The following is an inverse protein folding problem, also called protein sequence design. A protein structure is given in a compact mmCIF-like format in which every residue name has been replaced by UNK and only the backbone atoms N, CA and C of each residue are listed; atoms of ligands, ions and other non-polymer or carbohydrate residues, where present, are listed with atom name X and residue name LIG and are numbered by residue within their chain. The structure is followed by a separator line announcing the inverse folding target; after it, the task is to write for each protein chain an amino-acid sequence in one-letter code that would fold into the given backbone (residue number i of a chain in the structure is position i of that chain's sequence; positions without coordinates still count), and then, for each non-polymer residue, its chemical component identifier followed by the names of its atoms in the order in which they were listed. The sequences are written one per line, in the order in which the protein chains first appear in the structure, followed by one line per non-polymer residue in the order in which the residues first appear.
data_IF_733225204704
#
_entry.id   IF_733225204704
#
_cell.length_a   1.000
_cell.length_b   1.000
_cell.length_c   1.000
_cell.angle_alpha   90.00
_cell.angle_beta   90.00
_cell.angle_gamma   90.00
#
_symmetry.space_group_name_H-M   'P 1'
#
loop_
_entity.id
_entity.type
_entity.pdbx_description
1 polymer ?
#
# COMPACT_ATOMS: atom_id res chain seq x y z
N UNK A 1 -28.91 0.72 -34.85
CA UNK A 1 -28.31 1.25 -33.44
C UNK A 1 -28.82 0.67 -32.32
N UNK A 2 -28.60 -0.23 -31.77
CA UNK A 2 -29.17 -1.17 -30.51
C UNK A 2 -28.63 -0.37 -29.34
N UNK A 3 -29.83 0.40 -28.73
CA UNK A 3 -29.74 0.91 -27.46
C UNK A 3 -29.12 -0.20 -26.10
N UNK A 4 -27.71 0.03 -25.56
CA UNK A 4 -27.72 -0.80 -24.49
C UNK A 4 -28.26 -0.70 -23.14
N UNK A 5 -28.98 -1.55 -23.24
CA UNK A 5 -30.21 -1.37 -21.97
C UNK A 5 -29.20 -1.15 -20.57
N UNK A 6 -29.54 0.31 -20.05
CA UNK A 6 -29.41 0.02 -18.42
C UNK A 6 -29.38 -0.56 -17.68
N UNK A 7 -28.70 -1.96 -17.61
CA UNK A 7 -28.69 -2.64 -16.45
C UNK A 7 -28.30 -2.31 -15.12
N UNK A 8 -29.14 -1.88 -13.91
CA UNK A 8 -28.95 -1.19 -12.66
C UNK A 8 -27.84 -2.32 -11.80
N UNK A 9 -27.64 -3.40 -12.60
CA UNK A 9 -26.57 -4.66 -11.63
C UNK A 9 -25.21 -4.24 -12.68
N UNK A 10 -25.07 -3.46 -13.60
CA UNK A 10 -23.88 -3.24 -14.23
C UNK A 10 -23.31 -2.12 -14.81
N UNK A 11 -23.15 -1.03 -13.49
CA UNK A 11 -23.11 0.05 -13.69
C UNK A 11 -22.18 0.53 -14.76
N UNK A 12 -20.95 -0.26 -14.58
CA UNK A 12 -19.70 0.03 -15.46
C UNK A 12 -19.59 -0.47 -16.83
N UNK A 13 -20.77 -1.05 -17.37
CA UNK A 13 -21.19 -1.78 -18.56
C UNK A 13 -20.07 -1.01 -19.55
N UNK A 14 -18.90 -1.68 -20.05
CA UNK A 14 -18.16 -1.32 -21.07
C UNK A 14 -17.09 -0.43 -20.56
N UNK A 15 -16.72 -0.08 -19.45
CA UNK A 15 -16.06 0.93 -18.91
C UNK A 15 -14.71 -0.14 -18.93
N UNK A 16 -13.57 0.51 -19.28
CA UNK A 16 -12.08 0.09 -19.31
C UNK A 16 -11.43 0.47 -18.30
N UNK A 17 -11.18 -0.13 -17.24
CA UNK A 17 -10.81 0.59 -15.31
C UNK A 17 -9.17 -0.13 -15.62
N UNK A 18 -7.94 0.83 -15.41
CA UNK A 18 -6.69 0.33 -15.07
C UNK A 18 -6.65 0.25 -13.92
N UNK A 19 -5.90 -0.59 -13.03
CA UNK A 19 -5.57 -1.20 -11.76
C UNK A 19 -4.31 -1.15 -11.62
N UNK A 20 -3.76 -0.28 -11.21
CA UNK A 20 -2.04 0.07 -11.04
C UNK A 20 -1.53 -1.10 -10.13
N UNK A 21 -2.37 -1.95 -9.53
CA UNK A 21 -1.35 -2.95 -8.45
C UNK A 21 -1.91 -4.35 -9.23
N UNK A 22 -0.90 -5.40 -8.56
CA UNK A 22 -1.33 -6.76 -8.91
C UNK A 22 -1.13 -7.40 -7.92
N UNK A 23 -1.38 -9.03 -8.18
CA UNK A 23 -1.71 -10.00 -6.76
C UNK A 23 -2.74 -9.79 -6.06
N UNK A 24 -3.23 -10.12 -5.22
CA UNK A 24 -4.33 -10.74 -4.30
C UNK A 24 -4.87 -9.57 -4.36
N UNK A 25 -4.76 -8.55 -4.37
CA UNK A 25 -5.15 -7.20 -3.79
C UNK A 25 -6.11 -6.77 -5.87
N UNK A 26 -5.13 -6.94 -6.48
CA UNK A 26 -5.54 -6.63 -7.72
C UNK A 26 -6.37 -7.14 -8.59
N UNK A 27 -6.37 -8.75 -8.15
CA UNK A 27 -7.39 -9.66 -8.25
C UNK A 27 -8.70 -9.56 -8.04
N UNK A 28 -8.65 -8.88 -6.63
CA UNK A 28 -9.84 -9.11 -5.56
C UNK A 28 -10.94 -7.56 -6.57
N UNK A 29 -9.97 -6.63 -6.48
CA UNK A 29 -10.40 -5.45 -7.39
C UNK A 29 -10.90 -5.72 -8.59
N UNK A 30 -9.98 -6.34 -9.40
CA UNK A 30 -10.74 -7.33 -10.82
C UNK A 30 -11.51 -8.11 -10.80
N UNK A 31 -11.77 -8.57 -9.98
CA UNK A 31 -13.17 -9.04 -9.52
C UNK A 31 -14.63 -8.28 -9.52
N UNK A 32 -14.41 -7.61 -8.29
CA UNK A 32 -15.20 -6.69 -8.40
C UNK A 32 -15.91 -5.37 -9.41
N UNK A 33 -14.70 -5.06 -10.10
CA UNK A 33 -15.11 -4.18 -11.46
C UNK A 33 -15.86 -5.20 -12.42
N UNK A 34 -15.62 -6.19 -12.72
CA UNK A 34 -16.35 -7.44 -13.35
C UNK A 34 -17.47 -7.43 -12.88
N UNK A 35 -18.02 -7.83 -11.92
CA UNK A 35 -19.14 -7.85 -11.20
C UNK A 35 -20.05 -6.68 -11.36
N UNK A 36 -19.39 -5.35 -11.63
CA UNK A 36 -20.15 -4.37 -11.56
C UNK A 36 -20.08 -4.29 -13.09
N UNK A 37 -20.15 -4.40 -14.40
CA UNK A 37 -19.58 -4.63 -15.59
C UNK A 37 -18.61 -4.33 -16.29
N UNK A 38 -17.28 -3.49 -15.68
CA UNK A 38 -16.55 -3.49 -16.20
C UNK A 38 -15.18 -4.41 -16.72
N UNK A 39 -14.27 -3.91 -17.53
CA UNK A 39 -13.26 -4.22 -18.32
C UNK A 39 -12.18 -3.66 -17.38
N UNK A 40 -11.74 -4.74 -15.86
CA UNK A 40 -10.31 -4.24 -15.50
C UNK A 40 -9.13 -4.63 -16.33
N UNK A 41 -7.98 -3.53 -16.57
CA UNK A 41 -6.85 -3.75 -17.05
C UNK A 41 -5.91 -4.05 -15.62
N UNK A 42 -5.35 -5.40 -14.93
CA UNK A 42 -4.41 -5.30 -14.00
C UNK A 42 -2.83 -4.82 -14.88
N UNK A 43 -2.32 -4.27 -14.38
CA UNK A 43 -0.67 -3.68 -14.66
C UNK A 43 -0.67 -3.26 -13.52
N UNK A 44 0.68 -4.05 -12.72
CA UNK A 44 1.14 -3.53 -11.73
C UNK A 44 2.30 -2.53 -12.32
N UNK A 45 2.48 -1.38 -11.55
CA UNK A 45 3.07 -0.09 -11.51
C UNK A 45 4.37 0.25 -10.77
N UNK A 46 3.92 -0.30 -9.67
CA UNK A 46 5.04 -0.45 -8.48
C UNK A 46 5.12 -1.84 -8.08
N UNK A 47 6.44 -2.15 -7.46
CA UNK A 47 7.38 -3.41 -7.03
C UNK A 47 7.76 -3.17 -6.25
N UNK A 48 8.99 -3.71 -5.19
CA UNK A 48 9.74 -3.84 -4.02
C UNK A 48 11.34 -4.51 -4.75
N UNK A 49 11.89 -3.45 -4.39
CA UNK A 49 13.34 -4.19 -4.65
C UNK A 49 14.05 -3.88 -2.95
N UNK A 50 15.11 -5.06 -2.91
CA UNK A 50 15.81 -4.84 -2.06
C UNK A 50 16.76 -3.52 -2.01
N UNK A 51 16.83 -3.30 -0.21
CA UNK A 51 17.22 -1.88 0.22
C UNK A 51 18.42 -1.66 -0.84
N UNK A 52 19.06 -0.52 -0.58
CA UNK A 52 20.56 0.12 -1.07
C UNK A 52 21.59 0.07 -0.33
N UNK A 53 21.06 -0.08 0.88
CA UNK A 53 21.79 -0.54 2.72
C UNK A 53 21.64 -1.68 3.03
N UNK A 54 22.19 -2.47 2.18
CA UNK A 54 22.40 -4.27 2.38
C UNK A 54 22.54 -4.24 3.48
N UNK A 55 24.36 -4.00 4.12
CA UNK A 55 24.82 -3.89 4.78
C UNK A 55 24.51 -3.86 6.18
N UNK A 56 23.36 -2.38 6.40
CA UNK A 56 22.71 -2.31 7.51
C UNK A 56 21.89 -3.00 7.77
N UNK A 57 20.79 -3.57 6.79
CA UNK A 57 19.62 -4.59 7.13
C UNK A 57 20.71 -5.78 7.70
N UNK A 58 21.69 -6.35 7.11
CA UNK A 58 22.30 -7.32 7.24
C UNK A 58 22.94 -7.47 9.05
N UNK A 59 22.96 -6.42 8.85
CA UNK A 59 23.73 -5.94 10.45
C UNK A 59 22.53 -6.02 11.54
N UNK A 60 21.45 -5.06 11.41
CA UNK A 60 20.34 -5.54 12.39
C UNK A 60 19.67 -6.54 12.22
N UNK A 61 19.51 -7.47 11.05
CA UNK A 61 18.96 -8.81 11.43
C UNK A 61 20.26 -9.56 12.16
N UNK A 62 21.35 -9.59 12.36
CA UNK A 62 22.20 -10.25 12.94
C UNK A 62 21.65 -10.09 14.92
N UNK A 63 21.87 -8.86 14.63
CA UNK A 63 21.49 -8.06 16.02
C UNK A 63 20.10 -8.53 17.11
N UNK A 64 19.03 -8.86 15.44
CA UNK A 64 17.95 -9.36 15.77
C UNK A 64 18.34 -10.81 16.34
N UNK A 65 18.65 -11.40 15.61
CA UNK A 65 18.92 -13.06 15.93
C UNK A 65 19.91 -13.25 17.41
N UNK A 66 20.60 -12.29 17.56
CA UNK A 66 21.64 -12.01 19.10
C UNK A 66 20.94 -11.50 20.22
N UNK A 67 20.09 -11.57 20.16
CA UNK A 67 18.75 -10.69 21.19
C UNK A 67 19.35 -9.53 21.77
N UNK A 68 19.41 -8.21 20.32
CA UNK A 68 19.79 -7.19 20.86
C UNK A 68 18.80 -5.84 20.98
N UNK A 69 17.59 -6.77 20.38
CA UNK A 69 16.32 -6.24 20.54
C UNK A 69 15.09 -6.74 21.82
N UNK A 70 14.58 -5.39 21.78
CA UNK A 70 13.14 -6.52 23.21
C UNK A 70 12.27 -6.02 21.78
N UNK A 71 12.03 -5.34 21.18
CA UNK A 71 11.19 -4.93 20.34
C UNK A 71 11.16 -5.01 18.60
N UNK A 72 10.64 -5.58 18.03
CA UNK A 72 10.52 -5.92 16.32
C UNK A 72 9.60 -4.63 15.75
N UNK A 73 9.46 -3.74 15.22
CA UNK A 73 7.89 -3.27 14.76
C UNK A 73 8.28 -3.40 12.48
N UNK A 74 6.99 -4.16 12.61
CA UNK A 74 6.60 -4.38 11.35
C UNK A 74 5.94 -3.60 10.28
N UNK A 75 5.94 -2.97 9.55
CA UNK A 75 4.99 -2.11 8.94
C UNK A 75 4.25 -2.20 7.44
N UNK A 76 4.49 -3.31 6.95
CA UNK A 76 4.30 -4.24 5.82
C UNK A 76 4.39 -5.43 5.74
N UNK A 77 3.54 -5.95 5.20
CA UNK A 77 3.66 -7.07 4.92
C UNK A 77 5.01 -7.84 3.60
N UNK A 78 5.35 -6.43 3.19
CA UNK A 78 6.97 -7.23 2.34
C UNK A 78 7.55 -6.69 2.88
N UNK A 79 7.90 -6.36 4.34
CA UNK A 79 8.64 -6.69 5.20
C UNK A 79 9.34 -8.08 5.35
N UNK A 80 8.07 -8.58 5.71
CA UNK A 80 8.09 -10.20 6.10
C UNK A 80 8.88 -10.76 4.91
N UNK A 81 8.57 -10.62 3.47
CA UNK A 81 9.46 -11.30 2.73
C UNK A 81 10.42 -11.06 2.63
N UNK A 82 10.71 -9.82 2.88
CA UNK A 82 12.35 -9.14 3.00
C UNK A 82 12.86 -10.00 4.53
N UNK A 83 12.52 -10.17 5.16
CA UNK A 83 12.71 -11.10 6.68
C UNK A 83 12.92 -12.42 6.27
N UNK A 84 12.04 -13.23 5.22
CA UNK A 84 11.55 -14.55 5.01
C UNK A 84 12.94 -14.85 3.84
N UNK A 85 13.28 -13.65 2.71
CA UNK A 85 14.27 -13.66 2.19
C UNK A 85 15.86 -13.80 2.49
N UNK A 86 15.90 -13.04 3.87
CA UNK A 86 17.19 -12.96 4.56
C UNK A 86 16.92 -14.42 5.63
N UNK A 87 16.26 -15.25 5.83
CA UNK A 87 15.85 -16.30 6.36
C UNK A 87 16.23 -15.74 7.68
N UNK A 88 15.68 -14.47 8.08
CA UNK A 88 15.75 -13.66 9.71
C UNK A 88 15.41 -14.30 10.89
N UNK A 89 16.45 -14.78 11.77
CA UNK A 89 15.85 -15.21 13.30
C UNK A 89 15.68 -14.15 14.01
N UNK A 90 14.30 -14.20 14.79
CA UNK A 90 14.25 -13.28 15.80
C UNK A 90 14.33 -13.85 17.18
N UNK A 91 15.11 -13.18 17.88
CA UNK A 91 15.51 -14.06 19.01
C UNK A 91 14.67 -14.12 19.88
N UNK A 92 14.19 -15.52 20.94
CA UNK A 92 12.46 -15.91 21.67
C UNK A 92 12.42 -14.74 22.45
N UNK A 93 13.01 -13.87 22.90
CA UNK A 93 13.46 -12.78 23.93
C UNK A 93 12.83 -11.05 22.82
N UNK A 94 12.75 -11.38 22.00
CA UNK A 94 12.51 -10.42 21.26
C UNK A 94 10.65 -10.26 20.71
N UNK A 95 9.54 -9.44 21.28
CA UNK A 95 8.59 -9.11 20.87
C UNK A 95 8.15 -8.53 19.25
N UNK A 96 7.14 -8.82 18.75
CA UNK A 96 6.91 -8.38 17.33
C UNK A 96 5.93 -7.88 17.14
N UNK A 97 5.94 -6.47 17.01
CA UNK A 97 4.57 -5.45 16.63
C UNK A 97 4.39 -5.21 15.25
N UNK A 98 3.24 -5.65 14.76
CA UNK A 98 2.39 -5.38 13.12
C UNK A 98 1.66 -4.06 13.38
N UNK A 99 1.83 -3.30 12.55
CA UNK A 99 0.75 -2.54 12.20
C UNK A 99 -0.37 -3.04 11.94
N UNK A 100 -0.46 -3.76 11.22
CA UNK A 100 -2.22 -3.79 11.34
C UNK A 100 -2.53 -5.69 11.21
N UNK A 101 -3.67 -5.86 10.66
CA UNK A 101 -3.75 -7.03 11.08
C UNK A 101 -3.50 -8.32 9.67
N UNK A 102 -3.55 -7.48 8.34
CA UNK A 102 -2.87 -7.79 6.97
C UNK A 102 -1.36 -8.47 7.38
N UNK A 103 -0.42 -7.56 7.59
CA UNK A 103 0.55 -7.61 8.44
C UNK A 103 0.86 -8.71 9.37
N UNK A 104 0.41 -8.47 10.32
CA UNK A 104 0.26 -10.12 11.40
C UNK A 104 0.01 -11.55 10.79
N UNK A 105 -0.95 -11.36 10.02
CA UNK A 105 -1.50 -12.60 8.66
C UNK A 105 -0.27 -13.04 8.33
N UNK A 106 0.81 -12.33 7.61
CA UNK A 106 1.76 -12.41 7.20
C UNK A 106 2.79 -12.90 8.00
N UNK A 107 3.10 -12.21 8.74
CA UNK A 107 4.45 -12.42 10.12
C UNK A 107 4.18 -14.07 10.65
N UNK A 108 2.93 -14.13 10.85
CA UNK A 108 2.21 -16.14 11.47
C UNK A 108 2.46 -16.67 10.21
N UNK A 109 1.95 -16.44 8.95
CA UNK A 109 2.21 -17.29 8.13
C UNK A 109 3.66 -17.99 7.44
N UNK A 110 4.48 -16.95 7.49
CA UNK A 110 5.79 -17.29 7.95
C UNK A 110 6.62 -17.32 8.87
N UNK A 111 5.74 -17.96 9.54
CA UNK A 111 6.18 -18.96 11.03
C UNK A 111 6.87 -18.14 12.44
N UNK A 112 6.37 -16.18 12.29
CA UNK A 112 6.86 -15.11 13.32
C UNK A 112 5.32 -15.23 14.03
N UNK A 113 5.80 -15.28 15.23
CA UNK A 113 4.55 -14.57 16.38
C UNK A 113 4.34 -13.05 16.46
N UNK A 114 3.19 -12.87 17.05
CA UNK A 114 3.22 -11.38 16.90
C UNK A 114 2.24 -11.09 18.48
N UNK A 115 2.74 -10.06 18.93
CA UNK A 115 2.70 -9.51 20.36
C UNK A 115 1.71 -8.62 20.22
N UNK A 116 1.41 -7.77 19.09
CA UNK A 116 0.82 -6.49 19.54
C UNK A 116 0.47 -6.01 17.80
N UNK A 117 -1.18 -6.04 17.37
CA UNK A 117 -1.72 -5.29 16.39
C UNK A 117 -2.22 -4.10 17.01
N UNK A 118 -2.49 -3.42 16.74
CA UNK A 118 -3.07 -1.63 17.04
C UNK A 118 -4.79 -1.99 16.86
N UNK A 119 -5.04 -1.73 18.10
CA UNK A 119 -7.02 -2.43 18.38
C UNK A 119 -8.11 -1.62 17.63
N UNK A 120 -7.67 0.31 17.09
CA UNK A 120 -8.42 0.85 16.55
C UNK A 120 -8.08 1.24 15.29
N UNK A 121 -7.13 1.46 14.73
CA UNK A 121 -6.14 2.19 13.83
C UNK A 121 -4.96 1.47 13.28
N UNK A 122 -5.31 -0.10 11.98
CA UNK A 122 -4.57 -0.44 11.97
C UNK A 122 -3.23 0.52 10.26
N UNK A 123 -2.45 1.47 11.61
CA UNK A 123 -1.48 2.23 11.10
C UNK A 123 -0.29 2.78 12.10
N UNK A 124 0.51 3.10 11.73
CA UNK A 124 1.57 3.44 12.78
C UNK A 124 1.34 4.10 13.49
N UNK A 125 0.01 5.47 13.70
CA UNK A 125 -0.11 5.61 14.70
C UNK A 125 -0.79 5.24 15.54
N UNK A 126 -1.87 4.28 15.26
CA UNK A 126 -2.72 3.34 15.93
C UNK A 126 -1.36 2.72 17.26
N UNK A 127 -0.45 2.13 16.27
CA UNK A 127 0.16 1.08 16.89
C UNK A 127 1.22 2.39 18.07
N UNK A 128 1.48 3.55 17.61
CA UNK A 128 2.01 4.22 18.74
C UNK A 128 1.07 4.27 20.06
N UNK A 129 -0.37 4.51 19.73
CA UNK A 129 -1.39 4.90 20.58
C UNK A 129 -1.42 3.44 21.84
N UNK A 130 -1.61 2.20 21.33
CA UNK A 130 -1.24 1.00 21.92
C UNK A 130 -0.43 1.04 22.68
N UNK A 131 1.30 1.71 22.07
CA UNK A 131 2.50 0.85 22.52
C UNK A 131 2.52 1.08 24.15
N UNK A 132 2.20 1.98 24.86
CA UNK A 132 2.44 2.25 26.09
C UNK A 132 1.87 1.14 27.12
N UNK A 133 0.48 0.75 26.70
CA UNK A 133 -0.39 -0.05 27.38
C UNK A 133 0.57 -1.76 26.98
N UNK A 134 0.70 -2.14 25.71
CA UNK A 134 1.78 -3.15 25.39
C UNK A 134 3.14 -3.49 26.21
N UNK A 135 3.73 -2.22 26.24
CA UNK A 135 4.64 -2.22 26.79
C UNK A 135 4.72 -2.03 28.74
N UNK A 136 4.00 -1.91 29.18
CA UNK A 136 3.55 -1.41 30.55
C UNK A 136 4.67 -0.52 30.84
N UNK A 137 4.56 0.68 30.12
CA UNK A 137 5.02 2.08 30.17
C UNK A 137 6.79 1.67 30.59
N UNK A 138 7.19 0.65 30.38
CA UNK A 138 8.93 -0.38 30.07
C UNK A 138 9.75 1.06 29.14
N UNK A 139 10.56 1.76 29.73
CA UNK A 139 11.14 2.77 29.17
C UNK A 139 12.70 2.81 29.96
N UNK A 140 13.81 2.91 28.78
CA UNK A 140 13.75 2.62 27.59
C UNK A 140 13.54 1.44 26.88
N UNK A 141 13.17 0.94 25.54
CA UNK A 141 13.36 -0.16 25.27
C UNK A 141 13.98 -0.01 24.35
N UNK A 142 15.20 -0.93 23.40
CA UNK A 142 15.60 -1.30 22.34
C UNK A 142 14.55 -1.91 21.38
N UNK A 143 14.69 -1.09 20.35
CA UNK A 143 13.59 -1.32 19.04
C UNK A 143 14.12 -1.13 17.75
N UNK A 144 13.89 -2.21 17.04
CA UNK A 144 14.25 -2.24 15.78
C UNK A 144 12.78 -2.03 14.91
N UNK A 145 12.57 -0.57 13.85
CA UNK A 145 11.38 -0.65 13.38
C UNK A 145 12.60 -0.84 11.57
N UNK A 146 11.54 -1.54 11.29
CA UNK A 146 12.15 -2.10 9.81
C UNK A 146 10.89 -1.46 9.12
N UNK A 147 11.30 -0.79 7.63
CA UNK A 147 10.01 0.52 7.01
C UNK A 147 10.68 -0.02 5.44
N UNK A 148 9.79 0.57 4.44
CA UNK A 148 10.01 0.92 3.39
C UNK A 148 11.19 2.27 3.46
N UNK A 149 11.82 2.57 2.54
CA UNK A 149 12.30 3.72 2.11
C UNK A 149 11.63 5.20 2.60
N UNK A 150 10.09 4.57 1.51
CA UNK A 150 9.30 6.14 1.13
C UNK A 150 8.84 5.91 2.20
N UNK A 151 8.24 5.79 3.47
CA UNK A 151 7.65 5.44 4.56
C UNK A 151 7.77 6.92 5.41
N UNK A 152 7.27 7.24 6.08
CA UNK A 152 7.41 8.51 6.99
C UNK A 152 7.77 7.64 8.35
N UNK A 153 8.89 8.42 8.75
CA UNK A 153 9.33 7.96 10.14
C UNK A 153 8.53 7.79 11.26
N UNK A 154 7.51 8.50 11.25
CA UNK A 154 6.08 8.54 12.51
C UNK A 154 6.26 7.60 13.22
N UNK A 155 6.60 6.02 13.40
CA UNK A 155 6.75 5.17 14.24
C UNK A 155 7.87 5.46 14.98
N UNK A 156 9.41 5.92 13.97
CA UNK A 156 10.46 5.58 14.58
C UNK A 156 10.29 6.92 15.49
N UNK A 157 10.11 8.14 14.97
CA UNK A 157 10.09 9.46 15.24
C UNK A 157 9.24 9.62 17.19
N UNK A 158 8.21 8.39 16.95
CA UNK A 158 7.37 8.57 18.04
C UNK A 158 8.04 7.67 19.35
N UNK A 159 8.18 6.62 18.69
CA UNK A 159 8.98 5.51 19.52
C UNK A 159 10.52 6.24 20.53
N UNK A 160 11.32 7.20 19.53
CA UNK A 160 12.30 7.90 19.65
C UNK A 160 11.51 8.93 21.15
N UNK A 161 10.35 9.46 20.88
CA UNK A 161 9.75 10.68 21.49
C UNK A 161 9.40 10.32 23.05
N UNK A 162 9.00 8.90 23.27
CA UNK A 162 8.88 8.40 24.69
C UNK A 162 9.81 7.90 24.88
N UNK A 163 10.80 7.71 24.61
CA UNK A 163 12.73 7.68 25.73
C UNK A 163 13.11 6.31 24.88
N UNK A 164 12.05 5.60 24.00
CA UNK A 164 12.83 4.13 23.78
C UNK A 164 14.58 4.19 22.72
N UNK A 165 14.79 3.62 22.83
CA UNK A 165 16.45 3.46 22.02
C UNK A 165 15.72 2.74 20.85
N UNK A 166 16.13 3.34 19.54
CA UNK A 166 15.33 3.08 18.02
C UNK A 166 16.41 2.73 16.81
N UNK A 167 16.48 1.82 16.55
CA UNK A 167 17.46 1.71 15.49
C UNK A 167 16.45 0.91 14.51
N UNK A 168 16.25 2.16 13.28
CA UNK A 168 15.60 2.35 12.18
C UNK A 168 16.09 1.81 10.47
N UNK A 169 15.73 0.85 10.28
CA UNK A 169 16.51 0.57 8.61
C UNK A 169 15.62 0.12 7.71
N UNK A 170 15.83 0.88 6.33
CA UNK A 170 14.98 0.77 5.26
C UNK A 170 15.16 -0.78 4.85
N UNK A 171 14.39 -1.83 5.48
CA UNK A 171 13.96 -3.17 4.61
C UNK A 171 14.21 -3.31 3.19
N UNK A 172 13.15 -2.07 2.10
CA UNK A 172 12.82 -2.46 0.94
C UNK A 172 12.54 -1.09 0.29
N UNK A 173 12.71 -0.91 -0.94
CA UNK A 173 12.52 0.46 -1.89
C UNK A 173 11.30 0.05 -2.43
N UNK A 174 10.49 0.66 -2.81
CA UNK A 174 9.29 0.95 -3.68
C UNK A 174 9.93 1.25 -4.99
N UNK A 175 9.93 0.44 -6.00
CA UNK A 175 10.43 1.09 -7.29
C UNK A 175 9.19 0.55 -8.49
N UNK A 176 8.92 1.28 -9.19
CA UNK A 176 8.66 1.51 -10.49
C UNK A 176 9.01 0.31 -11.48
N UNK A 177 7.61 -0.37 -12.17
CA UNK A 177 7.66 -1.27 -13.21
C UNK A 177 6.95 -0.58 -13.90
N UNK A 178 7.72 -0.75 -15.53
CA UNK A 178 7.19 -0.21 -16.85
C UNK A 178 5.89 -0.83 -17.33
N UNK A 179 4.73 -0.42 -17.33
CA UNK A 179 3.46 -0.83 -17.97
C UNK A 179 4.20 -1.40 -19.51
N UNK A 180 3.11 -1.95 -19.90
CA UNK A 180 3.18 -2.54 -21.76
C UNK A 180 2.66 -1.26 -22.70
N UNK A 181 3.62 -1.08 -23.44
CA UNK A 181 2.97 -0.25 -24.63
C UNK A 181 1.86 -0.08 -24.96
N UNK A 182 1.33 -0.98 -25.09
CA UNK A 182 -0.64 -0.88 -25.06
C UNK A 182 -1.28 -0.48 -24.46
N UNK A 183 -0.87 -1.03 -23.03
CA UNK A 183 -1.40 0.18 -21.80
C UNK A 183 -1.50 1.65 -21.87
N UNK A 184 -0.25 1.97 -22.54
CA UNK A 184 0.12 3.06 -22.76
C UNK A 184 -0.79 4.11 -23.94
N UNK A 185 -0.80 3.35 -24.61
CA UNK A 185 -1.00 3.69 -26.19
C UNK A 185 -2.92 3.51 -25.92
N UNK A 186 -3.37 2.55 -25.27
CA UNK A 186 -4.28 2.82 -24.87
C UNK A 186 -5.37 4.51 -23.66
N UNK A 187 -4.27 4.44 -23.24
CA UNK A 187 -4.85 5.02 -22.35
C UNK A 187 -4.72 7.08 -22.99
N UNK A 188 -3.78 6.59 -24.02
CA UNK A 188 -3.42 8.10 -24.55
C UNK A 188 -4.47 8.31 -25.32
N UNK A 189 -5.22 6.57 -26.27
CA UNK A 189 -5.90 7.25 -27.35
C UNK A 189 -7.64 7.47 -26.35
N UNK A 190 -7.36 7.05 -25.15
CA UNK A 190 -8.68 7.57 -24.52
C UNK A 190 -9.69 6.02 -24.07
N UNK A 191 -8.65 5.38 -24.43
CA UNK A 191 -9.39 3.84 -24.74
C UNK A 191 -9.97 3.55 -23.09
N UNK A 192 -9.37 3.95 -21.98
CA UNK A 192 -9.03 3.56 -20.46
C UNK A 192 -10.38 4.82 -20.17
N UNK A 193 -11.31 4.53 -19.38
CA UNK A 193 -12.11 5.60 -18.75
C UNK A 193 -11.57 5.84 -17.53
N UNK A 194 -10.87 5.01 -16.97
CA UNK A 194 -10.69 4.80 -15.72
C UNK A 194 -8.92 4.73 -15.02
N UNK A 195 -8.41 5.46 -14.39
CA UNK A 195 -7.42 4.93 -13.33
C UNK A 195 -7.07 4.92 -12.08
N UNK A 196 -7.47 3.72 -11.14
CA UNK A 196 -7.24 3.93 -9.99
C UNK A 196 -5.72 4.31 -9.45
N UNK A 197 -5.81 5.51 -8.50
CA UNK A 197 -4.55 5.50 -7.68
C UNK A 197 -4.51 5.35 -6.18
N UNK A 198 -4.16 4.19 -5.65
CA UNK A 198 -4.25 3.63 -4.49
C UNK A 198 -2.53 4.36 -3.61
N UNK A 199 -1.74 5.18 -4.03
CA UNK A 199 -0.55 5.53 -3.02
C UNK A 199 0.14 6.90 -3.79
N UNK A 200 0.92 7.76 -3.29
CA UNK A 200 1.80 8.24 -3.63
C UNK A 200 2.36 8.23 -4.87
N UNK A 201 3.38 6.67 -4.18
CA UNK A 201 3.85 6.22 -4.62
C UNK A 201 3.02 5.46 -6.48
N UNK A 202 2.12 5.24 -6.80
CA UNK A 202 1.58 4.91 -7.61
C UNK A 202 0.58 6.03 -8.75
N UNK A 203 0.65 7.40 -8.08
CA UNK A 203 0.31 8.20 -8.65
C UNK A 203 1.89 8.80 -9.01
N UNK A 204 3.07 8.68 -8.83
CA UNK A 204 3.90 8.66 -9.00
C UNK A 204 4.37 8.10 -10.69
N UNK A 205 4.33 6.92 -10.47
CA UNK A 205 4.60 5.81 -11.42
C UNK A 205 3.35 6.19 -12.95
N UNK A 206 2.07 6.52 -12.71
CA UNK A 206 0.98 7.05 -13.53
C UNK A 206 1.32 8.38 -14.06
N UNK A 207 1.94 9.52 -13.76
CA UNK A 207 2.12 10.52 -14.15
C UNK A 207 3.40 10.53 -14.67
N UNK A 208 4.64 9.24 -14.56
CA UNK A 208 5.37 8.98 -15.25
C UNK A 208 5.77 8.10 -16.27
N UNK A 209 4.59 8.08 -16.59
CA UNK A 209 4.36 6.71 -17.13
C UNK A 209 3.60 6.91 -18.49
N UNK A 210 1.81 7.28 -17.86
CA UNK A 210 0.73 7.79 -18.74
C UNK A 210 0.49 9.05 -18.58
N UNK A 211 0.99 9.84 -18.12
CA UNK A 211 1.04 11.68 -18.39
C UNK A 211 1.34 12.16 -19.38
N UNK A 212 0.96 13.16 -19.69
CA UNK A 212 -0.83 13.61 -19.39
C UNK A 212 -1.77 12.47 -19.61
N UNK A 213 -2.41 12.31 -18.72
CA UNK A 213 -3.79 11.62 -18.67
C UNK A 213 -5.14 12.57 -19.91
N UNK A 214 -5.33 11.83 -20.63
CA UNK A 214 -6.73 12.48 -21.45
C UNK A 214 -7.71 13.06 -20.29
N UNK A 215 -8.43 13.78 -20.42
CA UNK A 215 -9.71 14.62 -19.50
C UNK A 215 -10.74 13.56 -19.90
N UNK A 216 -10.66 12.62 -21.01
CA UNK A 216 -12.09 11.74 -20.91
C UNK A 216 -11.54 10.18 -20.27
N UNK A 217 -10.18 10.33 -19.80
CA UNK A 217 -10.02 9.25 -18.54
C UNK A 217 -9.77 9.74 -17.29
N UNK A 218 -10.72 9.25 -16.67
CA UNK A 218 -10.95 9.96 -14.94
C UNK A 218 -9.84 8.80 -13.97
N UNK A 219 -9.36 10.09 -13.47
CA UNK A 219 -7.65 9.79 -12.53
C UNK A 219 -8.75 9.71 -10.85
N UNK A 220 -8.88 8.66 -10.47
CA UNK A 220 -9.68 7.80 -9.16
C UNK A 220 -8.59 7.63 -7.80
N UNK A 221 -8.15 8.68 -6.88
CA UNK A 221 -7.75 8.39 -5.52
C UNK A 221 -8.59 7.71 -4.38
N UNK A 222 -7.83 6.45 -3.81
CA UNK A 222 -8.15 6.16 -2.99
C UNK A 222 -8.71 6.92 -1.66
N UNK A 223 -7.94 8.03 -1.26
CA UNK A 223 -8.31 9.03 -0.21
C UNK A 223 -7.73 10.03 -0.39
N UNK A 224 -7.63 11.05 0.42
CA UNK A 224 -7.18 12.61 0.13
C UNK A 224 -6.13 12.83 0.21
N UNK A 225 -5.42 11.77 0.98
CA UNK A 225 -3.87 11.72 1.27
C UNK A 225 -3.11 11.13 -0.27
N UNK A 226 -4.01 10.76 -0.52
CA UNK A 226 -3.11 10.36 -2.00
C UNK A 226 -3.39 10.91 -3.06
N UNK A 227 -4.68 11.71 -2.77
CA UNK A 227 -5.13 12.66 -3.85
C UNK A 227 -4.38 14.11 -3.87
N UNK A 228 -3.62 14.17 -2.34
CA UNK A 228 -2.68 15.50 -2.13
C UNK A 228 -1.41 15.07 -2.89
N UNK A 229 -1.03 13.96 -2.54
CA UNK A 229 0.11 13.68 -2.38
C UNK A 229 0.74 13.49 -4.36
N UNK A 230 -1.04 12.82 -5.25
CA UNK A 230 -0.57 13.14 -6.73
C UNK A 230 -0.84 14.23 -7.52
N UNK A 231 -1.59 15.53 -6.80
CA UNK A 231 -1.87 16.56 -6.92
C UNK A 231 -0.59 17.54 -6.93
N UNK A 232 0.39 17.49 -5.87
CA UNK A 232 1.93 17.54 -5.83
C UNK A 232 3.03 17.48 -6.91
N UNK A 233 2.74 16.36 -7.65
CA UNK A 233 3.31 16.25 -8.42
C UNK A 233 2.71 16.13 -9.98
N UNK A 234 1.56 17.10 -10.24
CA UNK A 234 0.83 17.18 -11.58
C UNK A 234 -0.44 16.16 -11.83
N UNK A 235 -0.20 15.24 -11.28
CA UNK A 235 -1.19 14.18 -11.36
C UNK A 235 -2.74 15.03 -11.40
N UNK A 236 -3.80 15.58 -12.18
CA UNK A 236 -4.83 15.75 -12.33
C UNK A 236 -5.40 14.24 -11.17
N UNK A 237 -6.85 14.75 -10.54
CA UNK A 237 -7.51 13.95 -10.10
C UNK A 237 -8.74 14.43 -10.00
N UNK A 238 -9.83 13.26 -10.56
CA UNK A 238 -10.78 13.95 -11.21
C UNK A 238 -11.99 13.53 -9.92
N UNK A 239 -11.71 11.97 -9.07
CA UNK A 239 -12.68 11.62 -7.77
C UNK A 239 -11.45 11.59 -6.77
N UNK A 240 -12.01 11.30 -5.24
CA UNK A 240 -11.41 10.41 -4.04
C UNK A 240 -12.70 10.13 -3.62
N UNK A 241 -12.11 8.93 -2.99
CA UNK A 241 -13.15 7.67 -2.56
C UNK A 241 -13.15 8.30 -1.15
N UNK A 242 -14.65 7.99 -0.74
CA UNK A 242 -15.04 8.32 0.60
C UNK A 242 -14.26 7.25 1.77
N UNK A 243 -13.74 6.49 2.12
CA UNK A 243 -13.52 5.51 2.77
C UNK A 243 -12.27 4.89 1.62
N UNK A 244 -11.10 4.55 2.73
CA UNK A 244 -9.69 3.98 2.56
C UNK A 244 -10.04 2.42 1.89
N UNK A 245 -11.02 2.39 1.13
CA UNK A 245 -10.90 0.49 0.88
C UNK A 245 -11.02 0.60 -1.08
N UNK A 246 -10.93 -1.31 -1.38
CA UNK A 246 -11.38 -0.86 -2.74
C UNK A 246 -12.43 -0.82 -3.40
N UNK A 247 -13.59 -0.56 -2.15
CA UNK A 247 -15.20 -1.08 -2.71
C UNK A 247 -15.42 0.50 -2.75
N UNK A 248 -15.29 1.43 -1.76
CA UNK A 248 -15.51 2.77 -1.78
C UNK A 248 -15.08 3.35 -3.09
N UNK A 249 -13.90 3.10 -3.86
CA UNK A 249 -12.68 3.21 -4.56
C UNK A 249 -13.87 3.77 -6.04
N UNK A 250 -14.33 2.14 -6.05
CA UNK A 250 -15.59 1.51 -7.28
C UNK A 250 -16.48 2.25 -7.13
N UNK A 251 -17.04 2.29 -5.80
CA UNK A 251 -18.26 3.41 -5.96
C UNK A 251 -18.21 4.59 -6.36
N UNK A 252 -16.66 5.27 -6.19
CA UNK A 252 -16.47 6.46 -6.60
C UNK A 252 -16.99 6.76 -8.22
N UNK A 253 -16.12 5.74 -8.55
CA UNK A 253 -16.32 5.67 -10.41
C UNK A 253 -17.93 5.36 -10.68
N UNK A 254 -18.38 4.48 -10.32
CA UNK A 254 -19.89 4.14 -10.23
C UNK A 254 -21.00 5.38 -10.51
N UNK A 255 -20.41 6.56 -9.49
CA UNK A 255 -21.33 8.06 -9.20
C UNK A 255 -21.04 8.87 -9.67
N UNK A 256 -19.93 8.54 -10.95
CA UNK A 256 -19.31 9.43 -12.05
C UNK A 256 -19.76 8.47 -13.31
N UNK A 257 -20.16 7.56 -13.68
CA UNK A 257 -20.38 6.81 -14.90
C UNK A 257 -22.02 7.59 -15.22
N UNK A 258 -22.18 7.62 -16.41
CA UNK A 258 -23.46 8.74 -17.54
C UNK A 258 -24.93 7.20 -16.82
N UNK A 259 -25.48 8.27 -16.53
CA UNK A 259 -26.50 7.27 -16.32
C UNK A 259 -27.20 7.78 -18.08
N UNK A 260 -27.42 7.20 -18.69
CA UNK A 260 -28.23 7.08 -19.51
C UNK A 260 -29.91 6.94 -18.90
N UNK A 261 -30.30 8.83 -19.12
CA UNK A 261 -31.93 8.95 -18.71
C UNK A 261 -32.39 8.31 -19.88
#
# INVERSE_FOLDING_TARGET
MSAVRHNPDKPLAGWRVLVPRGGPWGDQVAANLRSRGALPIVAPMINFAPTDDAAALDTALAKLAAGDFDWMTVTSATTVDVLSSHRAVVAPGTRIAAVGETTAAALVAAGYHVDIVPSEDNSAKGLLADWEAATHGVIPLRVLTLRSEIAKPLLTEGLRRIGHDVESVVAYRTVGVPVSDRVVADVKAGRVHAVLVTSGSVAQQVQDQLGPIPTTTLVACIGPRTAKDAAAIGLRVDVVADERSAESLIEALVRLAPRDL
#
